data_IF_802033605369
#
_entry.id   IF_802033605369
#
_cell.length_a   1.000
_cell.length_b   1.000
_cell.length_c   1.000
_cell.angle_alpha   90.00
_cell.angle_beta   90.00
_cell.angle_gamma   90.00
#
_symmetry.space_group_name_H-M   'P 1'
#
loop_
_entity.id
_entity.type
_entity.pdbx_description
1 polymer ?
#
# COMPACT_ATOMS: atom_id res chain seq x y z
N UNK A 1 25.51 -37.28 -45.85
CA UNK A 1 24.21 -36.75 -46.03
C UNK A 1 24.08 -35.11 -45.09
N UNK A 2 24.04 -33.98 -45.81
CA UNK A 2 23.75 -32.71 -45.80
C UNK A 2 24.31 -32.02 -44.30
N UNK A 3 25.56 -31.53 -44.27
CA UNK A 3 24.99 -29.86 -43.88
C UNK A 3 23.94 -28.93 -43.77
N UNK A 4 23.86 -28.62 -42.92
CA UNK A 4 23.05 -27.69 -42.64
C UNK A 4 23.39 -26.13 -42.35
N UNK A 5 23.92 -25.45 -43.35
CA UNK A 5 23.51 -23.94 -43.04
C UNK A 5 22.56 -23.83 -43.15
N UNK A 6 21.91 -22.54 -42.53
CA UNK A 6 20.78 -21.46 -42.27
C UNK A 6 21.39 -20.48 -42.04
N UNK A 7 20.95 -19.29 -42.71
CA UNK A 7 21.71 -18.09 -43.01
C UNK A 7 20.02 -17.44 -42.31
N UNK A 8 20.10 -16.73 -40.72
CA UNK A 8 18.92 -15.98 -40.55
C UNK A 8 19.69 -14.54 -40.66
N UNK A 9 19.17 -13.55 -41.87
CA UNK A 9 19.40 -12.26 -41.80
C UNK A 9 17.67 -11.51 -41.40
N UNK A 10 17.81 -10.36 -41.33
CA UNK A 10 17.13 -9.19 -40.99
C UNK A 10 16.07 -8.92 -39.69
N UNK A 11 16.77 -8.27 -38.90
CA UNK A 11 16.10 -7.18 -38.23
C UNK A 11 14.61 -7.34 -38.47
N UNK A 12 14.15 -7.49 -37.01
CA UNK A 12 12.55 -7.15 -36.46
C UNK A 12 12.59 -6.09 -35.56
N UNK A 13 12.19 -4.75 -36.20
CA UNK A 13 12.15 -3.69 -35.87
C UNK A 13 10.25 -3.76 -35.62
N UNK A 14 10.48 -4.50 -34.26
CA UNK A 14 8.74 -3.80 -33.81
C UNK A 14 8.30 -2.29 -34.17
N UNK A 15 7.74 -2.19 -34.67
CA UNK A 15 7.32 -0.42 -35.09
C UNK A 15 5.43 -0.75 -34.40
N UNK A 16 5.58 -0.33 -33.12
CA UNK A 16 4.51 -0.48 -32.64
C UNK A 16 3.09 0.80 -33.93
N UNK A 17 2.47 -0.02 -34.80
CA UNK A 17 1.46 0.61 -35.36
C UNK A 17 0.29 0.98 -34.50
N UNK A 18 0.08 1.83 -33.57
CA UNK A 18 -0.73 2.74 -32.96
C UNK A 18 -1.64 2.61 -34.09
N UNK A 19 -2.68 1.33 -33.97
CA UNK A 19 -4.20 1.97 -34.43
C UNK A 19 -4.69 2.59 -33.72
N UNK A 20 -5.69 3.67 -33.79
CA UNK A 20 -6.45 4.55 -32.83
C UNK A 20 -7.52 3.28 -32.72
N UNK A 21 -7.60 3.23 -31.37
CA UNK A 21 -8.96 2.91 -31.08
C UNK A 21 -9.43 4.00 -30.38
N UNK A 22 -11.06 4.79 -31.36
CA UNK A 22 -11.22 6.43 -30.69
C UNK A 22 -12.25 5.67 -29.61
N UNK A 23 -11.97 5.56 -28.28
CA UNK A 23 -12.91 5.82 -27.03
C UNK A 23 -12.99 7.52 -26.66
N UNK A 24 -13.92 8.19 -27.38
CA UNK A 24 -14.27 9.38 -26.92
C UNK A 24 -14.40 9.05 -24.94
N UNK A 25 -13.41 9.91 -24.25
CA UNK A 25 -14.27 9.90 -23.10
C UNK A 25 -14.03 12.02 -23.03
N UNK A 26 -15.16 12.33 -22.60
CA UNK A 26 -15.16 14.05 -22.81
C UNK A 26 -14.65 14.27 -21.48
N UNK A 27 -13.49 15.24 -21.75
CA UNK A 27 -13.36 16.23 -20.57
C UNK A 27 -13.38 16.56 -19.46
N UNK A 28 -12.05 16.58 -18.91
CA UNK A 28 -11.87 17.57 -17.90
C UNK A 28 -10.83 18.58 -18.18
N UNK A 29 -10.90 20.17 -18.10
CA UNK A 29 -10.07 20.85 -18.52
C UNK A 29 -8.67 20.67 -17.90
N UNK A 30 -7.92 20.43 -18.69
CA UNK A 30 -6.27 20.46 -18.66
C UNK A 30 -6.04 22.08 -19.62
N UNK A 31 -5.42 23.20 -18.86
CA UNK A 31 -5.24 23.98 -19.98
C UNK A 31 -3.98 23.39 -20.39
N UNK A 32 -3.36 23.89 -21.65
CA UNK A 32 -2.42 23.21 -22.30
C UNK A 32 -1.29 24.19 -21.62
N UNK A 33 -0.41 23.49 -20.99
CA UNK A 33 0.73 23.23 -20.13
C UNK A 33 1.59 22.99 -21.23
N UNK A 34 2.20 23.90 -21.82
CA UNK A 34 3.10 23.88 -23.49
C UNK A 34 4.25 22.96 -22.35
N UNK A 35 4.52 22.07 -23.69
CA UNK A 35 5.52 21.64 -23.14
C UNK A 35 6.88 22.85 -23.04
N UNK A 36 8.28 23.11 -22.44
CA UNK A 36 9.15 24.03 -22.52
C UNK A 36 9.69 23.52 -23.32
N UNK A 37 10.42 24.54 -24.22
CA UNK A 37 11.11 23.71 -25.50
C UNK A 37 12.89 22.90 -25.05
N UNK A 38 13.01 23.56 -24.07
CA UNK A 38 14.32 22.93 -23.43
C UNK A 38 13.93 21.58 -23.20
N UNK A 39 13.06 21.31 -22.43
CA UNK A 39 13.16 19.67 -22.71
C UNK A 39 12.89 18.80 -24.37
N UNK A 40 12.09 19.92 -25.01
CA UNK A 40 11.95 19.53 -26.70
C UNK A 40 13.61 19.34 -26.58
N UNK A 41 14.25 20.10 -26.50
CA UNK A 41 15.97 19.54 -27.28
C UNK A 41 16.53 18.98 -26.70
N UNK A 42 16.71 18.76 -25.01
CA UNK A 42 17.32 17.39 -24.24
C UNK A 42 16.43 16.02 -24.81
N UNK A 43 15.55 15.56 -25.21
CA UNK A 43 14.92 14.61 -25.51
C UNK A 43 15.91 14.31 -27.19
N UNK A 44 15.84 15.27 -27.60
CA UNK A 44 16.42 15.25 -29.38
C UNK A 44 18.11 15.06 -29.09
N UNK A 45 18.52 15.71 -28.16
CA UNK A 45 19.89 15.49 -27.90
C UNK A 45 20.23 14.38 -27.01
N UNK A 46 19.43 13.80 -26.54
CA UNK A 46 19.54 12.15 -25.67
C UNK A 46 19.46 11.26 -26.72
N UNK A 47 18.69 11.68 -28.09
CA UNK A 47 18.36 10.64 -28.52
C UNK A 47 19.65 10.76 -30.38
N UNK A 48 19.84 11.57 -29.92
CA UNK A 48 21.31 11.60 -30.63
C UNK A 48 22.44 11.35 -29.89
N UNK A 49 22.55 11.09 -29.06
CA UNK A 49 23.37 10.65 -27.92
C UNK A 49 24.69 11.97 -27.86
N UNK A 50 23.58 12.27 -27.30
CA UNK A 50 24.53 14.04 -27.20
C UNK A 50 25.17 14.34 -25.70
N UNK A 51 23.85 14.22 -25.17
CA UNK A 51 23.58 14.34 -23.51
C UNK A 51 23.43 12.80 -22.77
N UNK A 52 24.17 12.72 -21.96
CA UNK A 52 23.39 11.30 -21.02
C UNK A 52 22.18 11.08 -21.07
N UNK A 53 22.09 9.83 -20.32
CA UNK A 53 20.38 9.77 -19.90
C UNK A 53 20.10 10.24 -18.45
N UNK A 54 20.78 10.63 -17.87
CA UNK A 54 20.43 11.30 -16.77
C UNK A 54 20.16 12.94 -17.02
N UNK A 55 20.51 13.51 -17.82
CA UNK A 55 19.81 14.61 -18.32
C UNK A 55 18.53 14.49 -19.11
N UNK A 56 18.06 13.39 -19.93
CA UNK A 56 16.79 12.87 -20.19
C UNK A 56 16.01 12.77 -19.25
N UNK A 57 16.41 12.13 -18.25
CA UNK A 57 15.20 11.58 -17.20
C UNK A 57 15.26 12.53 -16.05
N UNK A 58 16.19 13.62 -16.07
CA UNK A 58 16.00 15.14 -15.12
C UNK A 58 15.09 15.60 -16.17
N UNK A 59 14.85 15.93 -16.98
CA UNK A 59 13.71 16.42 -17.96
C UNK A 59 12.42 15.92 -18.02
N UNK A 60 12.32 14.46 -17.77
CA UNK A 60 10.92 13.79 -17.43
C UNK A 60 10.52 14.33 -15.80
N UNK A 61 11.67 14.48 -15.12
CA UNK A 61 11.44 14.29 -13.62
C UNK A 61 10.57 15.97 -13.27
N UNK A 62 11.02 17.01 -14.46
CA UNK A 62 10.50 18.16 -14.32
C UNK A 62 9.21 18.57 -15.05
N UNK A 63 8.90 17.34 -16.06
CA UNK A 63 7.64 17.45 -16.19
C UNK A 63 6.58 16.88 -15.47
N UNK A 64 6.95 15.96 -14.71
CA UNK A 64 6.55 15.16 -13.84
C UNK A 64 5.98 16.43 -12.25
N UNK A 65 7.15 16.92 -12.21
CA UNK A 65 6.41 18.09 -10.87
C UNK A 65 5.78 19.22 -11.70
N UNK A 66 5.56 19.44 -12.84
CA UNK A 66 5.11 20.46 -13.10
C UNK A 66 4.29 20.38 -13.84
N UNK A 67 3.22 19.01 -13.70
CA UNK A 67 1.87 18.56 -13.62
C UNK A 67 1.60 17.96 -15.04
N UNK A 68 3.03 18.04 -16.26
CA UNK A 68 2.84 17.74 -17.24
C UNK A 68 2.58 16.87 -17.82
N UNK A 69 3.42 15.79 -16.80
CA UNK A 69 2.97 14.40 -16.66
C UNK A 69 2.23 14.15 -15.70
N UNK A 70 0.99 13.60 -15.93
CA UNK A 70 0.25 12.98 -14.43
C UNK A 70 0.70 12.00 -14.39
N UNK A 71 0.88 11.42 -12.93
CA UNK A 71 0.87 10.14 -12.71
C UNK A 71 -0.08 9.70 -11.60
N UNK A 72 -0.79 9.00 -11.72
CA UNK A 72 -1.68 8.44 -10.54
C UNK A 72 -1.37 8.31 -9.33
N UNK A 73 -0.10 6.97 -9.90
CA UNK A 73 0.54 6.50 -8.24
C UNK A 73 2.02 6.50 -8.99
N UNK A 74 2.79 7.07 -8.05
CA UNK A 74 4.29 6.54 -8.74
C UNK A 74 5.43 5.48 -8.09
N UNK A 75 5.89 5.20 -9.18
CA UNK A 75 6.25 3.59 -9.48
C UNK A 75 7.61 3.24 -8.17
N UNK A 76 7.63 2.47 -6.73
CA UNK A 76 8.86 2.73 -6.33
C UNK A 76 10.08 2.28 -7.35
N UNK A 77 11.46 2.91 -7.08
CA UNK A 77 12.25 2.15 -7.49
C UNK A 77 13.32 1.78 -6.56
N UNK A 78 14.15 1.12 -6.44
CA UNK A 78 15.27 0.81 -5.33
C UNK A 78 15.77 2.42 -5.23
N UNK A 79 17.08 2.23 -4.35
CA UNK A 79 17.94 3.18 -4.44
C UNK A 79 18.69 3.48 -5.31
N UNK A 80 18.55 4.56 -5.90
CA UNK A 80 19.79 5.13 -6.90
C UNK A 80 21.19 4.97 -6.40
N UNK A 81 21.80 4.18 -5.68
CA UNK A 81 22.98 3.74 -5.42
C UNK A 81 23.91 3.34 -6.56
N UNK A 82 24.00 4.01 -7.48
CA UNK A 82 25.43 3.65 -8.71
C UNK A 82 24.77 3.16 -9.67
N UNK A 83 23.76 3.45 -10.09
CA UNK A 83 22.99 3.20 -11.86
C UNK A 83 23.58 3.98 -12.57
N UNK A 84 24.55 5.01 -11.91
CA UNK A 84 25.26 6.07 -12.91
C UNK A 84 26.74 5.50 -12.66
N UNK A 85 27.12 3.70 -12.79
CA UNK A 85 27.95 2.97 -13.32
C UNK A 85 27.34 3.28 -15.43
N UNK A 86 28.50 2.89 -15.97
CA UNK A 86 28.57 3.58 -17.59
C UNK A 86 27.14 3.01 -18.19
N UNK A 87 26.64 1.48 -17.36
CA UNK A 87 25.60 1.02 -18.32
C UNK A 87 24.01 1.48 -18.59
N UNK A 88 23.43 1.97 -19.60
CA UNK A 88 22.70 2.41 -20.20
C UNK A 88 21.28 1.66 -19.76
N UNK A 89 20.26 2.03 -18.53
CA UNK A 89 19.12 1.64 -18.15
C UNK A 89 18.22 1.30 -19.18
N UNK A 90 17.81 2.59 -19.99
CA UNK A 90 17.12 2.54 -20.68
C UNK A 90 17.15 2.53 -22.11
N UNK A 91 16.52 0.88 -22.60
CA UNK A 91 16.05 0.54 -23.85
C UNK A 91 16.95 1.41 -25.19
N UNK A 92 17.44 1.09 -25.87
CA UNK A 92 17.91 2.31 -27.04
C UNK A 92 17.04 2.43 -28.03
N UNK A 93 15.91 1.63 -28.00
CA UNK A 93 14.50 1.75 -29.36
C UNK A 93 14.02 3.28 -28.85
N UNK A 94 13.86 3.49 -27.24
CA UNK A 94 13.16 4.73 -26.98
C UNK A 94 14.05 5.63 -27.70
N UNK A 95 15.22 5.94 -28.10
CA UNK A 95 15.50 7.14 -28.38
C UNK A 95 14.73 7.35 -29.50
N UNK A 96 14.45 6.56 -30.63
CA UNK A 96 14.17 6.61 -31.66
C UNK A 96 12.43 7.83 -31.07
N UNK A 97 11.46 7.58 -30.31
CA UNK A 97 10.35 7.96 -30.06
C UNK A 97 11.34 9.81 -29.35
N UNK A 98 12.40 10.14 -29.06
CA UNK A 98 12.77 11.37 -28.26
C UNK A 98 13.45 12.10 -29.56
N UNK A 99 13.67 11.59 -30.83
CA UNK A 99 14.21 11.88 -31.85
C UNK A 99 12.94 12.11 -32.67
N UNK A 100 11.55 11.36 -32.50
CA UNK A 100 10.42 11.67 -33.38
C UNK A 100 10.12 12.86 -32.71
N UNK A 101 10.11 12.93 -31.59
CA UNK A 101 9.41 14.30 -30.98
C UNK A 101 10.05 15.25 -31.64
N UNK A 102 11.56 15.62 -30.99
CA UNK A 102 12.09 16.48 -31.16
C UNK A 102 11.99 17.17 -32.69
N UNK A 103 11.91 16.23 -33.58
CA UNK A 103 11.72 16.82 -35.13
C UNK A 103 10.24 16.93 -35.27
N UNK A 104 8.95 16.98 -34.77
CA UNK A 104 7.86 17.28 -34.57
C UNK A 104 6.94 16.18 -35.66
N UNK A 105 7.86 15.04 -35.18
CA UNK A 105 7.28 13.69 -36.21
C UNK A 105 5.97 12.91 -35.48
N UNK A 106 5.96 12.71 -33.99
CA UNK A 106 4.84 12.70 -33.00
C UNK A 106 4.75 13.82 -32.29
N UNK A 107 3.61 14.14 -32.01
CA UNK A 107 2.73 15.29 -30.89
C UNK A 107 3.28 14.80 -29.43
N UNK A 108 2.70 16.14 -29.14
CA UNK A 108 3.15 16.41 -27.45
C UNK A 108 2.33 14.89 -26.52
N UNK A 109 1.30 15.29 -27.17
CA UNK A 109 0.58 13.96 -26.18
C UNK A 109 0.35 12.58 -26.52
N UNK A 110 1.21 12.63 -27.91
CA UNK A 110 1.93 10.85 -28.30
C UNK A 110 3.17 10.71 -27.08
N UNK A 111 3.83 11.58 -26.76
CA UNK A 111 5.36 11.66 -26.44
C UNK A 111 4.99 11.43 -24.43
N UNK A 112 3.93 12.65 -24.43
CA UNK A 112 3.63 12.11 -22.99
C UNK A 112 3.29 10.75 -22.44
N UNK A 113 2.03 10.52 -23.41
CA UNK A 113 1.47 9.37 -23.04
C UNK A 113 2.35 7.92 -23.08
N UNK A 114 3.36 7.97 -23.87
CA UNK A 114 4.43 7.23 -24.07
C UNK A 114 5.32 7.19 -22.78
N UNK A 115 5.82 8.07 -22.47
CA UNK A 115 6.56 8.58 -20.78
C UNK A 115 5.75 7.64 -19.65
N UNK A 116 4.53 8.33 -19.74
CA UNK A 116 3.62 7.72 -18.70
C UNK A 116 3.62 5.97 -18.62
N UNK A 117 3.30 5.43 -19.54
CA UNK A 117 3.48 4.03 -19.86
C UNK A 117 4.83 3.57 -19.70
N UNK A 118 6.17 4.20 -20.47
CA UNK A 118 7.18 3.69 -19.88
C UNK A 118 7.54 3.97 -18.16
N UNK A 119 7.11 4.45 -17.63
CA UNK A 119 7.48 5.12 -16.01
C UNK A 119 6.19 3.95 -15.30
N UNK A 120 5.55 3.77 -15.47
CA UNK A 120 4.20 2.89 -15.03
C UNK A 120 4.93 1.16 -15.09
N UNK A 121 5.88 1.07 -16.26
CA UNK A 121 6.26 -0.30 -16.74
C UNK A 121 7.80 0.18 -16.53
N UNK A 122 7.97 0.92 -15.39
CA UNK A 122 9.60 0.37 -14.80
C UNK A 122 10.48 0.57 -16.01
N UNK A 123 10.03 1.01 -17.48
CA UNK A 123 11.31 0.70 -18.42
C UNK A 123 12.18 2.60 -18.58
N UNK A 124 11.09 3.14 -17.85
CA UNK A 124 12.08 4.25 -17.58
C UNK A 124 12.22 4.63 -15.93
N UNK A 125 13.19 4.76 -15.32
CA UNK A 125 12.98 4.73 -13.69
C UNK A 125 13.41 5.81 -13.40
N UNK A 126 13.12 6.75 -12.40
CA UNK A 126 12.64 7.98 -11.80
C UNK A 126 13.50 8.00 -10.21
N UNK A 127 14.00 8.93 -9.97
CA UNK A 127 14.66 8.80 -8.62
C UNK A 127 13.32 9.48 -7.94
N UNK A 128 13.06 8.60 -6.90
CA UNK A 128 12.02 9.12 -6.20
C UNK A 128 11.82 9.70 -5.32
N UNK A 129 12.86 10.75 -5.09
CA UNK A 129 13.78 11.74 -4.12
C UNK A 129 13.13 12.91 -4.79
N UNK A 130 13.25 12.92 -6.27
CA UNK A 130 13.49 14.05 -6.82
C UNK A 130 12.21 14.66 -7.33
N UNK A 131 10.83 13.47 -7.10
CA UNK A 131 9.46 14.00 -7.29
C UNK A 131 9.08 14.19 -6.07
N UNK A 132 7.96 15.34 -6.55
CA UNK A 132 7.72 16.25 -5.42
C UNK A 132 6.13 16.01 -5.50
N UNK A 133 5.54 16.06 -3.97
CA UNK A 133 4.04 16.15 -4.18
C UNK A 133 3.48 17.49 -4.10
N UNK A 134 2.59 17.81 -4.63
CA UNK A 134 2.09 19.04 -4.50
C UNK A 134 1.80 19.96 -3.27
N UNK A 135 2.19 19.16 -1.88
CA UNK A 135 2.26 19.49 -1.17
C UNK A 135 3.72 19.44 -0.65
N UNK A 136 4.17 20.87 0.57
CA UNK A 136 4.93 20.40 1.42
C UNK A 136 5.10 19.38 1.83
N UNK A 137 6.43 18.18 2.22
CA UNK A 137 6.31 17.37 3.20
C UNK A 137 6.75 17.79 5.00
N UNK A 138 7.10 19.24 5.48
CA UNK A 138 6.74 19.43 6.32
C UNK A 138 5.35 19.82 6.71
N UNK A 139 4.60 20.46 6.10
CA UNK A 139 2.99 20.23 5.99
C UNK A 139 2.22 19.56 6.52
N UNK A 140 2.89 18.18 5.63
CA UNK A 140 2.36 16.88 5.97
C UNK A 140 2.01 16.50 7.63
N UNK A 141 0.85 16.07 8.13
CA UNK A 141 0.67 15.65 9.43
C UNK A 141 0.55 14.00 9.37
N UNK A 142 1.59 13.39 10.11
CA UNK A 142 1.19 11.58 9.48
C UNK A 142 0.92 11.25 11.26
N UNK A 143 0.32 10.19 11.59
CA UNK A 143 -0.03 9.25 12.49
C UNK A 143 1.00 9.43 13.63
N UNK A 144 0.85 10.11 14.66
CA UNK A 144 2.08 9.49 15.69
C UNK A 144 2.30 8.34 16.96
N UNK A 145 1.20 7.54 16.04
CA UNK A 145 1.30 5.90 16.60
C UNK A 145 2.96 5.45 15.91
N UNK A 146 3.17 6.11 14.45
CA UNK A 146 3.92 5.42 13.65
C UNK A 146 5.36 6.42 13.69
N UNK A 147 6.35 6.13 14.04
CA UNK A 147 7.81 6.20 13.97
C UNK A 147 8.53 6.66 12.63
N UNK A 148 8.52 7.83 12.04
CA UNK A 148 8.83 8.18 11.15
C UNK A 148 10.15 9.14 11.05
N UNK A 149 10.79 8.83 9.89
CA UNK A 149 12.03 9.61 9.50
C UNK A 149 11.38 10.42 8.10
N UNK A 150 11.08 11.54 7.93
CA UNK A 150 10.30 12.26 7.06
C UNK A 150 11.76 12.49 5.91
N UNK A 151 12.88 11.88 6.39
CA UNK A 151 14.24 11.98 5.50
C UNK A 151 14.07 11.27 4.34
N UNK A 152 13.73 9.73 5.12
CA UNK A 152 13.46 8.85 4.00
C UNK A 152 12.11 8.61 3.18
N UNK A 153 11.37 9.61 3.09
CA UNK A 153 10.20 9.55 2.40
C UNK A 153 10.40 10.11 1.26
N UNK A 154 9.60 9.28 0.29
CA UNK A 154 9.22 9.49 -1.07
C UNK A 154 7.81 9.89 -2.12
N UNK A 155 7.56 11.31 -2.36
CA UNK A 155 6.16 11.15 -2.85
C UNK A 155 5.69 9.81 -3.16
N UNK A 156 4.31 8.78 -3.27
CA UNK A 156 4.15 8.10 -4.22
C UNK A 156 2.89 8.40 -4.51
N UNK A 157 1.66 9.06 -4.10
CA UNK A 157 0.36 9.84 -4.56
C UNK A 157 0.00 10.76 -3.51
N UNK A 158 -1.42 11.94 -4.07
CA UNK A 158 -2.02 12.72 -3.18
C UNK A 158 -3.14 12.07 -3.98
N UNK A 159 -4.14 10.96 -2.99
CA UNK A 159 -5.43 10.81 -3.03
C UNK A 159 -6.03 11.67 -1.97
N UNK A 160 -7.03 10.66 -1.41
CA UNK A 160 -7.87 11.24 -0.12
C UNK A 160 -6.76 11.48 1.15
N UNK A 161 -5.89 10.70 1.57
CA UNK A 161 -4.73 10.96 2.23
C UNK A 161 -3.31 11.29 0.90
N UNK A 162 -2.52 12.23 1.88
CA UNK A 162 -0.82 11.76 1.16
C UNK A 162 -0.46 10.87 1.31
N UNK A 163 0.21 10.02 0.34
CA UNK A 163 0.81 8.62 0.42
C UNK A 163 2.06 8.78 0.00
N UNK A 164 3.00 7.95 1.01
CA UNK A 164 4.63 8.41 0.97
C UNK A 164 5.17 7.16 0.91
N UNK A 165 6.16 6.19 -0.06
CA UNK A 165 7.34 5.20 0.42
C UNK A 165 8.00 5.38 1.42
N UNK A 166 8.85 4.20 1.66
CA UNK A 166 10.17 4.54 1.97
C UNK A 166 11.07 4.80 0.57
N UNK A 167 12.46 5.37 0.90
CA UNK A 167 13.04 5.34 -0.37
C UNK A 167 13.39 4.41 -0.81
N UNK A 168 13.86 3.67 -1.78
CA UNK A 168 14.38 2.19 -1.78
C UNK A 168 13.92 1.12 -1.80
N UNK A 169 13.17 1.34 -0.64
CA UNK A 169 12.12 0.08 -0.21
C UNK A 169 11.28 -0.26 -0.94
N UNK A 170 11.33 -0.92 -1.96
CA UNK A 170 10.74 -1.98 -2.81
C UNK A 170 10.94 -3.62 -2.86
N UNK A 171 9.63 -4.05 -2.31
CA UNK A 171 9.48 -5.58 -2.63
C UNK A 171 8.74 -6.16 -4.18
N UNK A 172 9.20 -7.37 -4.53
CA UNK A 172 8.40 -7.93 -5.84
C UNK A 172 7.47 -8.76 -5.42
N UNK A 173 6.25 -8.42 -5.91
CA UNK A 173 4.72 -9.00 -6.39
C UNK A 173 4.35 -9.02 -7.15
N UNK A 174 4.33 -10.39 -7.58
CA UNK A 174 4.04 -11.15 -9.30
C UNK A 174 4.77 -10.33 -9.81
N UNK A 175 6.29 -10.33 -10.00
CA UNK A 175 7.09 -10.30 -10.61
C UNK A 175 7.29 -8.28 -10.98
N UNK A 176 6.49 -8.05 -10.17
CA UNK A 176 6.16 -6.31 -10.05
C UNK A 176 6.93 -5.92 -8.89
N UNK A 177 7.91 -4.93 -9.13
CA UNK A 177 8.20 -4.04 -8.14
C UNK A 177 7.39 -3.35 -7.41
N UNK A 178 6.80 -3.02 -6.49
CA UNK A 178 6.01 -2.41 -5.21
C UNK A 178 6.34 -1.61 -4.01
N UNK A 179 6.15 -0.38 -3.62
CA UNK A 179 6.56 -0.34 -2.15
C UNK A 179 6.21 -1.24 -1.13
N UNK A 180 7.26 -1.60 -0.27
CA UNK A 180 6.87 -2.02 0.41
C UNK A 180 6.02 -1.64 1.61
N UNK A 181 6.18 -0.70 1.93
CA UNK A 181 5.85 -0.06 2.83
C UNK A 181 4.75 1.54 2.45
N UNK A 182 3.81 1.74 2.84
CA UNK A 182 2.88 3.02 2.91
C UNK A 182 2.64 3.80 3.80
N UNK A 183 3.17 5.01 4.04
CA UNK A 183 2.37 5.56 4.73
C UNK A 183 1.38 7.32 4.37
N UNK A 184 0.96 6.76 5.21
CA UNK A 184 -0.79 7.97 5.34
C UNK A 184 -0.31 9.41 5.66
N UNK A 185 -0.23 10.46 4.90
CA UNK A 185 -0.98 11.90 6.02
C UNK A 185 -1.81 12.67 5.41
N UNK A 186 -1.50 13.49 6.48
CA UNK A 186 -3.27 14.34 6.17
C UNK A 186 -3.03 15.77 4.45
N UNK A 187 -4.05 15.04 4.03
CA UNK A 187 -3.83 16.26 2.55
C UNK A 187 -4.15 17.55 3.22
N UNK A 188 -3.72 18.97 3.89
CA UNK A 188 -4.12 20.18 4.05
C UNK A 188 -5.08 20.86 3.01
N UNK A 189 -5.48 20.25 1.75
CA UNK A 189 -6.22 20.61 0.91
C UNK A 189 -7.49 19.77 0.95
N UNK A 190 -7.15 19.19 2.05
CA UNK A 190 -8.83 18.28 1.93
C UNK A 190 -9.40 18.12 3.54
N UNK A 191 -9.37 19.21 4.24
CA UNK A 191 -9.59 19.32 5.80
C UNK A 191 -11.31 19.81 6.15
N UNK A 192 -12.13 20.29 4.77
CA UNK A 192 -13.38 20.25 5.05
C UNK A 192 -13.92 18.62 5.18
N UNK A 193 -12.92 17.86 4.42
CA UNK A 193 -13.72 15.90 3.84
C UNK A 193 -13.04 15.69 5.11
N UNK A 194 -11.81 15.77 5.67
CA UNK A 194 -12.04 15.12 7.15
C UNK A 194 -12.77 15.70 8.44
N UNK A 195 -13.17 17.04 8.31
CA UNK A 195 -13.68 17.69 9.48
C UNK A 195 -15.48 16.70 9.43
N UNK A 196 -15.48 15.99 8.58
CA UNK A 196 -16.49 15.15 8.42
C UNK A 196 -16.60 13.85 8.91
N UNK A 197 -15.34 13.13 8.93
CA UNK A 197 -15.12 11.78 9.22
C UNK A 197 -14.27 11.76 10.37
N UNK A 198 -13.53 12.63 10.43
CA UNK A 198 -12.33 12.45 11.94
C UNK A 198 -13.41 12.74 12.90
N UNK A 199 -13.05 12.60 14.53
CA UNK A 199 -13.32 12.40 15.74
C UNK A 199 -12.00 13.72 16.59
N UNK A 200 -11.58 14.90 16.15
CA UNK A 200 -10.50 15.83 16.53
C UNK A 200 -11.57 15.97 17.81
N UNK A 201 -12.73 16.88 17.60
CA UNK A 201 -13.66 18.10 17.88
C UNK A 201 -14.61 16.99 18.67
N UNK A 202 -14.58 15.35 18.50
CA UNK A 202 -15.97 14.88 18.83
C UNK A 202 -15.67 13.68 19.85
N UNK A 203 -16.43 13.83 21.33
CA UNK A 203 -16.20 12.81 22.17
C UNK A 203 -16.47 11.53 22.26
N UNK A 204 -16.48 11.13 21.17
CA UNK A 204 -16.40 9.72 21.09
C UNK A 204 -15.92 8.65 21.77
N UNK A 205 -16.54 7.97 22.20
CA UNK A 205 -15.56 7.16 23.73
C UNK A 205 -15.23 5.51 22.22
N UNK A 206 -14.57 5.63 21.07
CA UNK A 206 -14.04 4.89 20.16
C UNK A 206 -12.67 4.87 20.39
N UNK A 207 -12.09 3.41 20.52
CA UNK A 207 -11.05 2.80 20.42
C UNK A 207 -11.01 1.72 18.95
N UNK A 208 -9.43 2.09 18.65
CA UNK A 208 -9.13 1.04 17.12
C UNK A 208 -7.97 0.29 18.36
N UNK A 209 -8.30 -1.41 17.77
CA UNK A 209 -7.19 -1.92 18.62
C UNK A 209 -6.46 -2.49 17.21
N UNK A 210 -4.97 -2.55 17.43
CA UNK A 210 -4.00 -2.57 16.57
C UNK A 210 -3.71 -3.85 17.28
N UNK A 211 -3.57 -4.62 15.91
CA UNK A 211 -3.26 -6.07 15.84
C UNK A 211 -1.66 -6.57 16.21
N UNK A 212 -1.16 -6.36 17.20
CA UNK A 212 0.28 -6.71 17.42
C UNK A 212 0.35 -8.03 17.77
N UNK A 213 -0.22 -8.79 18.49
CA UNK A 213 -0.01 -10.21 18.08
C UNK A 213 -0.09 -10.91 16.84
N UNK A 214 -0.90 -10.73 15.97
CA UNK A 214 -0.37 -10.98 14.27
C UNK A 214 0.31 -10.10 14.10
N UNK A 215 0.74 -8.87 14.10
CA UNK A 215 2.45 -8.77 13.43
C UNK A 215 3.48 -9.38 13.97
N UNK A 216 3.17 -9.87 15.57
CA UNK A 216 4.41 -10.84 15.69
C UNK A 216 4.43 -12.45 15.17
N UNK A 217 3.17 -12.87 15.01
CA UNK A 217 2.93 -13.85 14.47
C UNK A 217 3.39 -14.24 13.14
N UNK A 218 3.28 -13.23 12.20
CA UNK A 218 3.66 -13.39 11.36
C UNK A 218 5.23 -12.69 10.73
N UNK A 219 6.05 -12.31 11.97
CA UNK A 219 7.44 -12.32 11.30
C UNK A 219 8.01 -13.52 11.31
N UNK A 220 9.26 -13.70 10.53
CA UNK A 220 9.93 -14.41 10.28
C UNK A 220 11.26 -14.60 11.14
N UNK A 221 11.28 -15.85 11.69
CA UNK A 221 10.86 -17.01 11.46
C UNK A 221 9.27 -16.68 12.52
N UNK A 222 7.99 -17.15 12.36
CA UNK A 222 6.67 -17.40 12.85
C UNK A 222 5.79 -18.14 12.35
N UNK A 223 4.74 -18.56 12.59
CA UNK A 223 3.61 -19.04 12.51
C UNK A 223 3.55 -19.57 10.97
N UNK A 224 3.76 -18.87 9.92
CA UNK A 224 3.85 -19.29 8.72
C UNK A 224 5.03 -19.67 8.33
N UNK A 225 6.41 -19.91 9.00
CA UNK A 225 7.37 -20.69 8.39
C UNK A 225 6.68 -22.12 8.99
N UNK A 226 6.31 -22.35 10.30
CA UNK A 226 5.54 -24.18 10.70
C UNK A 226 4.82 -23.93 9.34
N UNK A 227 3.83 -23.32 8.94
CA UNK A 227 2.71 -23.70 7.79
C UNK A 227 3.57 -24.18 6.61
N UNK A 228 4.28 -23.33 6.27
CA UNK A 228 5.17 -23.87 5.40
C UNK A 228 6.04 -24.89 4.44
N UNK A 229 6.49 -25.93 6.44
CA UNK A 229 7.29 -26.27 6.36
C UNK A 229 8.17 -26.93 6.49
N UNK A 230 8.59 -25.26 7.11
CA UNK A 230 10.72 -24.83 6.94
C UNK A 230 10.78 -24.96 8.05
N UNK A 231 10.15 -25.21 9.35
CA UNK A 231 10.48 -24.96 11.08
C UNK A 231 9.16 -25.80 11.79
N UNK A 232 9.45 -26.75 12.43
CA UNK A 232 9.02 -27.89 12.90
C UNK A 232 7.93 -27.20 14.45
N UNK A 233 8.96 -26.20 15.00
CA UNK A 233 9.12 -25.58 16.24
C UNK A 233 8.65 -23.90 16.25
N UNK A 234 8.30 -23.63 15.12
CA UNK A 234 7.85 -21.90 14.92
C UNK A 234 6.72 -21.69 15.25
N UNK A 235 6.48 -22.19 15.55
CA UNK A 235 4.57 -21.73 16.76
C UNK A 235 4.61 -21.04 17.85
N UNK A 236 5.88 -20.74 18.10
CA UNK A 236 6.13 -20.19 19.18
C UNK A 236 6.96 -19.73 18.72
N UNK A 237 6.92 -17.99 18.60
CA UNK A 237 7.49 -16.89 18.21
C UNK A 237 7.94 -15.57 19.24
N UNK A 238 8.86 -14.58 19.08
CA UNK A 238 9.13 -13.59 19.87
C UNK A 238 8.61 -12.41 20.12
N UNK A 239 8.27 -11.67 21.01
CA UNK A 239 7.62 -10.21 20.50
C UNK A 239 9.05 -9.46 19.98
N UNK A 240 8.53 -8.68 19.27
CA UNK A 240 9.48 -7.74 17.69
C UNK A 240 8.97 -6.80 18.38
N UNK A 241 9.44 -5.32 17.73
CA UNK A 241 9.35 -4.03 18.21
C UNK A 241 8.30 -3.98 16.53
N UNK A 242 7.51 -3.19 16.56
CA UNK A 242 6.36 -3.03 15.00
C UNK A 242 7.41 -1.60 15.02
N UNK A 243 7.75 -1.82 13.51
CA UNK A 243 8.04 -0.86 12.36
C UNK A 243 7.38 -1.41 11.39
N UNK A 244 7.55 0.38 10.61
CA UNK A 244 6.70 0.00 9.10
C UNK A 244 7.05 -0.72 8.70
N UNK A 245 8.41 -1.28 8.31
CA UNK A 245 9.00 -2.15 7.27
C UNK A 245 8.91 -3.42 7.23
N UNK A 246 7.73 -4.14 8.54
CA UNK A 246 7.57 -5.26 8.67
C UNK A 246 5.97 -5.52 8.32
N UNK A 247 5.37 -6.89 8.30
CA UNK A 247 3.97 -6.79 8.12
C UNK A 247 2.89 -5.60 8.25
N UNK A 248 2.83 -4.26 7.54
CA UNK A 248 2.26 -3.54 7.77
C UNK A 248 0.65 -3.76 7.22
N UNK A 249 1.07 -4.30 6.04
CA UNK A 249 -0.01 -5.44 5.27
C UNK A 249 -0.41 -5.96 5.97
N UNK A 250 -0.55 -6.74 6.59
CA UNK A 250 -1.02 -7.84 7.22
C UNK A 250 -1.40 -7.77 8.45
N UNK A 251 -0.75 -6.45 9.26
CA UNK A 251 -1.24 -6.05 10.95
C UNK A 251 -2.18 -4.68 10.68
N UNK A 252 -3.18 -4.67 9.26
CA UNK A 252 -3.82 -3.59 9.28
C UNK A 252 -2.86 -2.03 9.18
N UNK A 253 -1.81 -1.76 9.19
CA UNK A 253 -1.25 -0.71 9.08
C UNK A 253 -1.56 0.00 8.90
N UNK A 254 -1.95 0.61 7.55
CA UNK A 254 -2.78 1.32 6.62
C UNK A 254 -4.53 2.28 7.33
N UNK A 255 -4.55 1.08 7.65
CA UNK A 255 -6.23 1.04 8.52
C UNK A 255 -5.76 2.16 9.40
N UNK A 256 -4.73 1.34 10.57
CA UNK A 256 -4.39 1.88 11.82
C UNK A 256 -3.61 3.26 11.65
N UNK A 257 -3.25 3.68 11.09
CA UNK A 257 -2.58 5.18 10.37
C UNK A 257 -3.86 6.03 10.19
N UNK A 258 -4.77 5.17 9.19
CA UNK A 258 -5.97 5.94 8.70
C UNK A 258 -6.83 6.69 9.85
N UNK A 259 -7.30 6.05 10.61
CA UNK A 259 -7.85 5.94 11.61
C UNK A 259 -7.52 7.11 12.53
N UNK A 260 -5.80 6.66 13.40
CA UNK A 260 -5.05 7.46 14.00
C UNK A 260 -5.14 9.09 13.83
N UNK A 261 -4.83 9.29 12.31
CA UNK A 261 -5.02 10.47 11.74
C UNK A 261 -6.32 11.28 11.96
N UNK A 262 -7.29 10.53 11.88
CA UNK A 262 -8.63 11.18 12.23
C UNK A 262 -8.79 11.22 13.80
N UNK A 263 -7.88 10.58 14.38
CA UNK A 263 -8.05 11.29 15.89
C UNK A 263 -8.88 10.18 16.88
N UNK A 264 -9.18 8.96 16.14
CA UNK A 264 -9.11 7.32 17.03
C UNK A 264 -8.01 7.40 18.11
N UNK A 265 -8.86 6.59 19.06
CA UNK A 265 -8.08 6.64 20.58
C UNK A 265 -7.71 4.87 19.95
N UNK A 266 -6.00 4.68 20.21
CA UNK A 266 -5.26 3.59 19.66
C UNK A 266 -5.00 2.88 20.49
N UNK A 267 -5.28 1.34 21.23
CA UNK A 267 -4.27 0.42 22.18
C UNK A 267 -4.31 -0.81 21.43
N UNK A 268 -3.56 -1.45 21.86
CA UNK A 268 -2.95 -2.75 20.89
C UNK A 268 -3.29 -3.91 21.96
N UNK A 269 -4.01 -5.13 21.09
CA UNK A 269 -4.20 -6.53 21.92
C UNK A 269 -3.35 -6.74 23.25
N UNK A 270 -2.58 -6.29 23.01
CA UNK A 270 -1.82 -6.42 24.76
C UNK A 270 -1.80 -5.59 25.30
N UNK A 271 -2.79 -4.47 25.11
CA UNK A 271 -3.28 -3.88 26.65
C UNK A 271 -4.43 -4.35 27.46
N UNK A 272 -5.26 -5.29 25.91
CA UNK A 272 -6.39 -5.85 26.03
C UNK A 272 -6.34 -7.10 27.29
N UNK A 273 -4.78 -8.02 26.25
CA UNK A 273 -4.87 -9.15 27.09
C UNK A 273 -4.30 -8.96 28.79
N UNK A 274 -3.32 -8.05 29.04
CA UNK A 274 -3.38 -7.99 30.31
C UNK A 274 -4.51 -6.83 31.44
N UNK A 275 -5.70 -6.24 30.60
CA UNK A 275 -6.75 -5.74 31.15
C UNK A 275 -8.11 -5.94 30.17
N UNK A 276 -8.15 -7.10 29.93
CA UNK A 276 -9.63 -7.36 29.20
C UNK A 276 -11.02 -6.73 29.56
N UNK A 277 -11.06 -5.91 31.14
CA UNK A 277 -12.00 -5.00 31.38
C UNK A 277 -12.01 -3.54 30.70
N UNK A 278 -10.84 -3.05 30.21
CA UNK A 278 -10.35 -2.25 29.61
C UNK A 278 -11.34 -2.00 28.34
N UNK A 279 -12.03 -2.32 27.46
CA UNK A 279 -12.56 -2.37 26.43
C UNK A 279 -13.84 -1.70 27.07
N UNK A 280 -14.64 -1.96 28.35
CA UNK A 280 -15.74 -1.72 28.85
C UNK A 280 -15.70 -0.18 28.93
N UNK A 281 -14.72 0.91 28.87
CA UNK A 281 -14.36 2.16 28.88
C UNK A 281 -14.85 2.56 27.95
N UNK A 282 -15.25 2.19 26.67
CA UNK A 282 -15.64 2.65 25.44
C UNK A 282 -16.69 1.98 25.12
N UNK A 283 -17.32 3.33 24.36
CA UNK A 283 -18.80 2.68 23.74
C UNK A 283 -18.74 2.15 22.36
N UNK A 284 -17.68 1.95 21.74
CA UNK A 284 -17.57 1.49 20.37
C UNK A 284 -16.24 0.86 20.52
N UNK A 285 -15.95 -0.28 19.99
CA UNK A 285 -14.80 -1.01 19.58
C UNK A 285 -14.18 -1.48 18.34
N UNK A 286 -13.59 -0.60 17.85
CA UNK A 286 -13.16 -1.09 16.01
C UNK A 286 -12.14 -2.00 16.10
N UNK A 287 -12.40 -3.32 15.81
CA UNK A 287 -11.55 -4.14 15.78
C UNK A 287 -10.57 -3.93 13.95
N UNK A 288 -8.98 -4.29 14.05
CA UNK A 288 -8.78 -4.40 13.16
C UNK A 288 -8.05 -6.32 12.34
N UNK A 289 -7.33 -6.32 11.99
CA UNK A 289 -6.96 -7.70 11.53
C UNK A 289 -6.40 -8.65 12.71
N UNK A 290 -6.72 -8.50 14.00
CA UNK A 290 -6.65 -8.97 15.17
C UNK A 290 -7.16 -10.71 15.22
N UNK A 291 -6.16 -11.47 14.08
CA UNK A 291 -6.04 -12.58 13.98
C UNK A 291 -6.07 -13.83 14.98
N UNK A 292 -5.03 -13.02 15.52
CA UNK A 292 -4.71 -14.23 17.30
C UNK A 292 -4.79 -13.43 17.95
N UNK A 293 -5.66 -14.11 19.17
CA UNK A 293 -6.11 -13.72 19.94
C UNK A 293 -6.02 -14.45 21.63
N UNK A 294 -5.98 -13.82 23.00
CA UNK A 294 -5.95 -14.99 23.65
C UNK A 294 -7.06 -15.57 23.99
N UNK A 295 -7.60 -16.46 24.99
CA UNK A 295 -9.36 -16.74 25.23
C UNK A 295 -10.09 -15.73 25.71
N UNK A 296 -9.12 -14.89 26.92
CA UNK A 296 -9.49 -14.00 27.87
C UNK A 296 -9.95 -12.61 26.65
N UNK A 297 -8.77 -12.15 26.24
CA UNK A 297 -9.71 -11.33 24.85
C UNK A 297 -10.63 -11.64 24.19
N UNK A 298 -10.98 -12.84 23.32
CA UNK A 298 -12.04 -13.74 22.78
C UNK A 298 -13.38 -13.27 23.52
N UNK A 299 -13.12 -13.77 24.89
CA UNK A 299 -14.22 -13.29 25.45
C UNK A 299 -15.02 -11.75 25.92
N UNK A 300 -13.67 -11.08 25.76
CA UNK A 300 -14.12 -9.51 26.71
C UNK A 300 -14.15 -8.85 25.44
N UNK A 301 -14.09 -9.11 24.11
CA UNK A 301 -14.69 -8.64 22.13
C UNK A 301 -15.72 -9.00 22.49
N UNK A 302 -15.84 -10.36 22.02
CA UNK A 302 -17.46 -10.49 21.79
C UNK A 302 -18.29 -10.27 22.55
N UNK A 303 -17.91 -10.13 24.62
CA UNK A 303 -19.19 -9.63 25.03
C UNK A 303 -18.96 -7.83 24.68
N UNK A 304 -18.41 -7.15 24.44
CA UNK A 304 -18.51 -5.85 24.27
C UNK A 304 -19.79 -5.52 23.54
N UNK A 305 -21.00 -4.43 23.77
CA UNK A 305 -22.37 -4.18 22.93
C UNK A 305 -22.07 -3.94 21.84
N UNK A 306 -20.88 -3.51 21.28
CA UNK A 306 -20.79 -2.39 20.13
C UNK A 306 -19.20 -2.47 19.38
N UNK A 307 -19.13 -3.66 18.60
CA UNK A 307 -17.51 -4.09 17.86
C UNK A 307 -17.73 -3.56 16.48
N UNK A 308 -17.06 -2.99 16.00
CA UNK A 308 -16.66 -3.06 14.41
C UNK A 308 -15.73 -4.01 13.88
N UNK A 309 -16.06 -5.15 13.45
CA UNK A 309 -14.68 -5.72 12.82
C UNK A 309 -14.54 -5.00 11.27
N UNK A 310 -13.10 -4.46 11.51
CA UNK A 310 -13.24 -3.84 10.24
C UNK A 310 -12.46 -4.34 8.96
N UNK A 311 -11.79 -5.81 9.54
CA UNK A 311 -11.32 -6.45 8.83
C UNK A 311 -11.70 -7.80 9.13
N UNK A 312 -11.94 -8.81 7.96
CA UNK A 312 -12.08 -9.88 7.98
C UNK A 312 -10.99 -11.00 8.73
N UNK A 313 -11.60 -12.05 9.58
CA UNK A 313 -9.91 -12.75 9.62
C UNK A 313 -9.61 -12.45 11.14
N UNK A 314 -10.39 -11.62 11.66
CA UNK A 314 -10.20 -11.25 13.30
C UNK A 314 -10.98 -12.71 13.89
N UNK A 315 -10.03 -12.68 15.42
CA UNK A 315 -10.45 -13.82 16.24
C UNK A 315 -10.45 -14.80 16.15
N UNK A 316 -9.36 -15.34 14.60
CA UNK A 316 -9.33 -16.57 14.25
C UNK A 316 -8.86 -17.52 14.82
N UNK A 317 -7.69 -17.51 15.74
CA UNK A 317 -6.58 -18.59 16.03
C UNK A 317 -6.45 -18.00 17.58
N UNK A 318 -6.28 -19.07 18.04
CA UNK A 318 -5.87 -18.92 19.41
C UNK A 318 -4.53 -18.82 20.10
N UNK A 319 -4.13 -18.37 21.09
CA UNK A 319 -2.85 -17.93 21.06
C UNK A 319 -2.54 -17.94 22.55
N UNK A 320 -1.20 -17.91 23.50
CA UNK A 320 -0.95 -17.88 25.01
C UNK A 320 -0.13 -16.85 24.75
N UNK A 321 0.54 -16.06 25.78
CA UNK A 321 1.11 -15.16 26.25
C UNK A 321 2.04 -15.42 26.97
N UNK A 322 3.18 -15.10 27.04
CA UNK A 322 4.23 -15.24 28.10
C UNK A 322 5.08 -13.84 27.66
N UNK A 323 4.71 -13.53 28.80
CA UNK A 323 5.67 -12.17 29.63
C UNK A 323 6.66 -11.95 29.84
N UNK A 324 7.30 -13.11 30.34
CA UNK A 324 8.34 -13.56 31.25
C UNK A 324 9.83 -13.73 29.73
N UNK A 325 9.11 -14.53 28.94
CA UNK A 325 9.85 -14.74 27.76
C UNK A 325 10.13 -14.11 26.58
N UNK A 326 8.90 -13.05 26.50
CA UNK A 326 8.50 -12.69 25.73
C UNK A 326 7.96 -13.34 24.48
N UNK A 327 6.97 -14.42 24.43
CA UNK A 327 7.07 -15.26 23.94
C UNK A 327 5.10 -14.76 23.22
N UNK A 328 4.60 -15.50 22.09
CA UNK A 328 3.51 -15.43 22.14
C UNK A 328 3.82 -17.33 21.15
N UNK A 329 2.60 -18.77 21.62
CA UNK A 329 2.57 -19.71 20.93
C UNK A 329 0.87 -19.50 20.46
N UNK A 330 0.76 -20.57 19.41
CA UNK A 330 -0.28 -21.13 19.03
C UNK A 330 -0.88 -22.43 19.60
N UNK A 331 -2.05 -22.09 20.39
CA UNK A 331 -2.76 -23.48 21.06
C UNK A 331 -3.64 -23.94 19.60
N UNK A 332 -4.64 -23.01 18.73
CA UNK A 332 -5.49 -23.78 17.92
C UNK A 332 -5.97 -22.75 17.20
N UNK A 333 -6.54 -23.35 16.27
CA UNK A 333 -6.85 -22.28 14.58
C UNK A 333 -5.70 -22.93 13.44
N UNK A 334 -5.90 -22.75 11.91
CA UNK A 334 -5.35 -23.20 10.86
C UNK A 334 -5.42 -24.76 10.87
N UNK A 335 -6.07 -25.32 11.38
CA UNK A 335 -5.91 -26.54 11.34
C UNK A 335 -4.86 -27.50 12.14
N UNK A 336 -4.33 -26.58 13.77
CA UNK A 336 -3.76 -27.15 14.57
C UNK A 336 -4.46 -26.96 15.93
N UNK A 337 -3.86 -27.67 16.40
CA UNK A 337 -2.41 -28.65 16.39
C UNK A 337 -3.43 -30.49 15.31
N UNK A 338 -2.21 -30.55 14.76
CA UNK A 338 -2.41 -31.69 14.03
C UNK A 338 -3.08 -32.94 14.34
N UNK A 339 -3.51 -33.45 15.70
CA UNK A 339 -3.89 -34.23 16.23
C UNK A 339 -5.56 -34.07 16.50
N UNK A 340 -5.91 -32.84 16.67
CA UNK A 340 -6.99 -32.24 16.79
C UNK A 340 -7.47 -30.89 15.32
N UNK A 341 -7.26 -30.89 14.49
CA UNK A 341 -7.46 -29.93 13.31
C UNK A 341 -8.52 -28.98 13.14
N UNK A 342 -8.45 -27.79 13.57
CA UNK A 342 -9.46 -26.73 13.34
C UNK A 342 -9.15 -25.90 12.82
N UNK A 343 -9.98 -25.20 11.64
CA UNK A 343 -10.02 -24.18 11.42
C UNK A 343 -9.58 -22.97 12.12
N UNK A 344 -11.20 -22.57 12.86
CA UNK A 344 -10.88 -21.82 14.03
C UNK A 344 -10.98 -21.63 15.49
N UNK A 345 -10.32 -21.26 15.57
CA UNK A 345 -9.58 -21.67 17.31
C UNK A 345 -10.61 -21.47 18.70
N UNK A 346 -11.77 -20.53 18.01
CA UNK A 346 -12.35 -20.37 18.98
C UNK A 346 -13.98 -20.91 18.70
N UNK A 347 -14.18 -21.74 17.78
CA UNK A 347 -15.31 -22.19 16.94
C UNK A 347 -16.12 -21.10 16.67
N UNK A 348 -16.17 -19.78 16.84
CA UNK A 348 -17.11 -18.66 16.60
C UNK A 348 -17.82 -19.06 15.33
N UNK A 349 -19.30 -19.27 15.44
CA UNK A 349 -20.22 -18.33 14.77
C UNK A 349 -20.73 -17.59 13.79
N UNK A 350 -19.53 -16.39 13.80
CA UNK A 350 -19.59 -15.40 12.66
C UNK A 350 -18.11 -15.21 12.08
N UNK A 351 -17.18 -16.57 12.52
CA UNK A 351 -16.11 -15.83 11.74
C UNK A 351 -16.45 -15.48 10.20
N UNK A 352 -15.98 -15.01 9.55
CA UNK A 352 -15.42 -14.39 8.31
C UNK A 352 -14.70 -14.22 7.58
N UNK A 353 -13.66 -15.39 8.25
CA UNK A 353 -12.36 -15.15 7.32
C UNK A 353 -12.33 -15.91 5.29
N UNK A 354 -13.03 -16.65 5.40
CA UNK A 354 -13.14 -17.24 4.11
C UNK A 354 -14.48 -16.66 3.38
N UNK A 355 -14.75 -16.03 2.39
CA UNK A 355 -13.62 -15.78 0.99
C UNK A 355 -12.98 -14.50 1.44
N UNK A 356 -13.88 -13.49 2.25
CA UNK A 356 -13.30 -12.47 2.57
C UNK A 356 -11.81 -11.69 3.09
N UNK A 357 -10.82 -13.23 3.61
CA UNK A 357 -9.46 -12.11 3.41
C UNK A 357 -8.81 -11.80 2.19
N UNK A 358 -9.02 -12.42 1.40
CA UNK A 358 -8.79 -12.52 0.15
C UNK A 358 -9.41 -11.54 -0.91
N UNK A 359 -10.32 -10.74 -0.62
CA UNK A 359 -10.90 -9.78 -1.66
C UNK A 359 -10.56 -8.47 -0.96
N UNK A 360 -8.87 -7.89 -1.54
CA UNK A 360 -8.52 -6.62 -1.36
C UNK A 360 -8.68 -5.95 -2.22
N UNK A 361 -9.44 -5.99 -3.09
CA UNK A 361 -10.31 -5.06 -4.34
C UNK A 361 -11.42 -4.36 -3.16
N UNK A 362 -11.77 -5.05 -2.63
CA UNK A 362 -13.31 -4.43 -1.84
C UNK A 362 -14.28 -3.77 -2.85
N UNK A 363 -14.93 -3.98 -3.96
CA UNK A 363 -15.45 -3.30 -5.29
C UNK A 363 -16.50 -3.31 -4.47
N UNK A 364 -17.69 -4.21 -3.51
CA UNK A 364 -18.47 -4.45 -3.13
C UNK A 364 -18.62 -4.67 -1.76
N UNK A 365 -18.12 -3.45 -1.01
CA UNK A 365 -17.49 -3.56 0.74
C UNK A 365 -18.85 -3.02 0.86
N UNK A 366 -19.38 -4.26 1.72
CA UNK A 366 -20.59 -3.60 2.98
C UNK A 366 -20.26 -3.71 4.51
N UNK A 367 -21.37 -3.35 5.08
CA UNK A 367 -21.53 -3.74 6.44
C UNK A 367 -22.63 -4.92 6.77
N UNK A 368 -22.49 -5.80 7.36
CA UNK A 368 -23.46 -6.36 7.93
C UNK A 368 -23.38 -6.65 9.45
N UNK A 369 -24.68 -6.51 9.64
CA UNK A 369 -25.17 -6.54 11.44
C UNK A 369 -24.78 -8.21 11.71
N UNK A 370 -24.32 -8.39 13.28
CA UNK A 370 -23.89 -9.60 13.80
C UNK A 370 -24.86 -9.06 15.48
N UNK A 371 -24.62 -10.38 16.48
CA UNK A 371 -25.50 -9.93 17.79
C UNK A 371 -24.34 -8.82 18.18
N UNK A 372 -23.12 -8.68 18.37
CA UNK A 372 -22.58 -8.20 18.81
C UNK A 372 -21.93 -6.55 18.44
N UNK A 373 -22.21 -6.06 17.17
CA UNK A 373 -21.59 -5.44 16.21
C UNK A 373 -21.73 -5.19 14.63
N UNK A 374 -20.71 -5.23 13.81
CA UNK A 374 -21.27 -5.14 12.43
C UNK A 374 -19.84 -5.15 12.16
N UNK A 375 -19.52 -6.20 10.75
CA UNK A 375 -18.46 -6.76 10.18
C UNK A 375 -18.59 -6.19 8.54
N UNK A 376 -17.28 -6.30 8.18
CA UNK A 376 -16.93 -5.95 6.66
C UNK A 376 -17.19 -7.72 5.82
N UNK A 377 -16.91 -7.27 4.66
CA UNK A 377 -16.73 -8.92 3.51
C UNK A 377 -15.71 -8.65 3.05
N UNK A 378 -14.53 -7.45 3.30
CA UNK A 378 -13.22 -7.92 2.12
C UNK A 378 -12.32 -7.02 3.21
N UNK A 379 -11.03 -7.14 2.70
CA UNK A 379 -9.98 -6.83 3.60
C UNK A 379 -9.66 -5.31 2.90
N UNK A 380 -9.50 -4.25 3.68
CA UNK A 380 -9.82 -2.90 3.38
C UNK A 380 -8.07 -2.55 3.31
N UNK A 381 -6.82 -3.23 3.37
CA UNK A 381 -5.98 -2.58 3.11
C UNK A 381 -5.86 -1.38 1.95
N UNK A 382 -6.00 -2.00 0.99
CA UNK A 382 -5.71 -0.93 -0.39
C UNK A 382 -6.68 0.02 -0.34
N UNK A 383 -7.89 -0.11 0.28
CA UNK A 383 -9.21 0.51 0.43
C UNK A 383 -8.67 2.22 0.62
N UNK A 384 -7.99 2.03 2.10
CA UNK A 384 -7.46 3.12 3.06
C UNK A 384 -6.13 4.09 1.46
N UNK A 385 -5.71 3.58 0.48
CA UNK A 385 -5.30 4.18 -0.74
C UNK A 385 -5.93 4.94 -1.73
N UNK A 386 -7.55 4.83 -1.91
CA UNK A 386 -8.09 5.14 -2.71
C UNK A 386 -8.42 6.37 -2.72
N UNK A 387 -8.55 7.03 -3.86
CA UNK A 387 -8.95 8.97 -3.86
C UNK A 387 -10.18 9.19 -3.95
N UNK A 388 -11.25 7.78 -4.10
CA UNK A 388 -12.64 8.39 -4.37
C UNK A 388 -13.86 8.01 -3.53
N UNK A 389 -14.81 8.68 -3.36
CA UNK A 389 -15.93 8.50 -2.59
C UNK A 389 -15.90 7.48 -1.88
N UNK A 390 -15.52 6.39 -2.08
CA UNK A 390 -15.46 4.98 -1.24
C UNK A 390 -15.07 5.55 0.04
N UNK A 391 -13.68 5.42 -0.11
CA UNK A 391 -12.80 5.69 1.24
C UNK A 391 -13.96 6.94 2.09
N UNK A 392 -14.37 8.25 1.91
CA UNK A 392 -15.19 9.00 2.45
C UNK A 392 -15.94 8.56 3.33
N UNK A 393 -17.00 7.97 2.34
CA UNK A 393 -18.33 6.43 3.08
C UNK A 393 -18.12 5.45 3.84
N UNK A 394 -16.93 4.99 3.97
CA UNK A 394 -16.51 4.41 4.72
C UNK A 394 -15.96 5.02 5.91
N UNK A 395 -14.75 5.56 5.85
CA UNK A 395 -14.43 6.31 7.36
C UNK A 395 -15.90 7.30 7.95
N UNK A 396 -16.98 7.97 7.10
CA UNK A 396 -18.25 8.50 7.59
C UNK A 396 -19.14 7.23 8.54
N UNK A 397 -18.82 6.29 7.75
CA UNK A 397 -20.17 4.71 8.04
C UNK A 397 -19.11 4.37 9.10
N UNK A 398 -18.01 4.24 9.23
CA UNK A 398 -17.08 3.90 10.57
C UNK A 398 -17.20 4.73 12.07
N UNK A 399 -17.15 6.30 11.41
CA UNK A 399 -17.81 7.40 12.84
C UNK A 399 -19.26 7.10 13.44
N UNK A 400 -20.25 6.82 12.37
CA UNK A 400 -21.35 7.05 12.66
C UNK A 400 -22.24 5.42 13.20
N UNK A 401 -21.66 4.30 13.36
CA UNK A 401 -21.87 3.18 13.70
C UNK A 401 -21.22 3.22 14.92
#
# INVERSE_FOLDING_TARGET
>A
MKVFQIRFPILLILSFSLLGSSILVPNSSAQDAQIPGWVKNVAGWWGSDIVSENEFVTGIEYLINNNIILLDFVPCNDEIQSQYGDTKSIPDWIKNNAIWWSENLIGDIDFINGLQYLIEHKIIKIDNKKILGKVPLEDIKFSANWQIDKNTLAFAQSAFFEIYGVYGECVTDDGNQVWKSLLLGLNPNKMDMYNEVAVWNDPQNTVVVYPYFTFVAYNEPGFYTYYRGECDDCTTTKFVLPTLFYNEYVSSGIGHQALTLLGYTSITDVDIDHNPGILQQFDKVIMLHNEYVTRAMFDAITSHPNVVYLYPNALYAEIEVNYIDETITLIRGHDYPPEDPVSNGFDWEFDNTHPYEYDNLCADMKFYQIENGWMTNCYPENFFLKGHTGLFNLLKTIKNL
#
